data_IF_631194777750
#
_entry.id   IF_631194777750
#
_cell.length_a   1.000
_cell.length_b   1.000
_cell.length_c   1.000
_cell.angle_alpha   90.00
_cell.angle_beta   90.00
_cell.angle_gamma   90.00
#
_symmetry.space_group_name_H-M   'P 1'
#
loop_
_entity.id
_entity.type
_entity.pdbx_description
1 polymer ?
#
# COMPACT_ATOMS: atom_id res chain seq x y z
N UNK A 1 6.06 -1.62 34.98
CA UNK A 1 7.18 -2.81 34.03
C UNK A 1 8.53 -1.99 34.09
N UNK A 2 9.45 -3.03 34.43
CA UNK A 2 10.87 -2.98 34.56
C UNK A 2 11.79 -2.38 33.15
N UNK A 3 12.67 -1.74 33.14
CA UNK A 3 13.38 -0.67 32.27
C UNK A 3 13.61 -1.76 30.64
N UNK A 4 14.49 -2.86 31.31
CA UNK A 4 15.05 -4.10 30.62
C UNK A 4 13.47 -4.32 29.40
N UNK A 5 12.50 -4.84 30.11
CA UNK A 5 11.36 -5.19 29.71
C UNK A 5 11.17 -4.23 28.52
N UNK A 6 10.41 -2.72 28.87
CA UNK A 6 10.57 -1.86 28.11
C UNK A 6 11.25 -1.43 26.95
N UNK A 7 12.52 -1.86 27.24
CA UNK A 7 13.28 -1.54 26.39
C UNK A 7 13.45 -2.60 25.28
N UNK A 8 12.89 -3.71 25.56
CA UNK A 8 12.97 -4.65 24.60
C UNK A 8 11.61 -4.78 23.58
N UNK A 9 10.70 -4.11 24.47
CA UNK A 9 9.28 -3.61 23.46
C UNK A 9 9.57 -2.59 23.01
N UNK A 10 10.09 -1.84 22.75
CA UNK A 10 10.36 -0.99 22.19
C UNK A 10 11.34 -1.08 20.98
N UNK A 11 12.56 -1.97 21.30
CA UNK A 11 13.23 -2.88 19.76
C UNK A 11 12.41 -3.37 18.93
N UNK A 12 11.31 -4.44 19.42
CA UNK A 12 10.19 -4.55 18.48
C UNK A 12 9.59 -4.28 17.59
N UNK A 13 9.13 -3.16 18.41
CA UNK A 13 8.40 -1.74 17.63
C UNK A 13 9.39 -0.91 16.65
N UNK A 14 10.37 -0.57 17.16
CA UNK A 14 11.36 0.01 16.49
C UNK A 14 11.69 -0.77 15.11
N UNK A 15 11.86 -2.07 15.31
CA UNK A 15 11.91 -2.98 13.87
C UNK A 15 10.83 -3.17 13.14
N UNK A 16 9.40 -3.11 13.55
CA UNK A 16 8.33 -3.05 12.89
C UNK A 16 8.42 -1.64 12.34
N UNK A 17 8.02 -0.89 12.71
CA UNK A 17 7.96 1.28 12.29
C UNK A 17 9.09 1.58 11.27
N UNK A 18 9.90 0.83 11.20
CA UNK A 18 11.69 0.35 9.94
C UNK A 18 11.37 -0.25 9.02
N UNK A 19 10.67 -1.56 9.28
CA UNK A 19 9.67 -2.45 8.28
C UNK A 19 8.78 -1.67 7.38
N UNK A 20 7.87 -0.84 7.66
CA UNK A 20 6.87 -0.58 7.47
C UNK A 20 7.06 0.53 6.17
N UNK A 21 8.62 1.35 6.30
CA UNK A 21 8.53 2.47 5.24
C UNK A 21 8.80 1.67 4.04
N UNK A 22 9.55 0.27 4.06
CA UNK A 22 9.90 -0.27 3.13
C UNK A 22 9.65 -1.23 1.94
N UNK A 23 7.64 -1.52 2.54
CA UNK A 23 6.62 -2.13 2.05
C UNK A 23 6.40 -1.81 0.53
N UNK A 24 6.90 -2.41 -0.29
CA UNK A 24 6.38 -1.64 -1.68
C UNK A 24 4.54 -1.92 -2.21
N UNK A 25 4.96 -1.18 -3.10
CA UNK A 25 3.23 -1.16 -3.41
C UNK A 25 3.64 -1.79 -5.28
N UNK A 26 2.26 -3.25 -4.58
CA UNK A 26 2.48 -4.34 -6.06
C UNK A 26 1.82 -3.40 -7.27
N UNK A 27 2.51 -3.31 -8.27
CA UNK A 27 1.97 -2.48 -9.26
C UNK A 27 1.57 -3.61 -10.41
N UNK A 28 1.18 -5.25 -10.17
CA UNK A 28 1.03 -6.35 -10.55
C UNK A 28 -0.98 -6.42 -10.39
N UNK A 29 -1.11 -5.64 -8.95
CA UNK A 29 -2.30 -5.62 -8.61
C UNK A 29 -3.09 -4.35 -9.78
N UNK A 30 -2.39 -3.46 -10.56
CA UNK A 30 -2.77 -2.78 -11.50
C UNK A 30 -2.90 -3.74 -12.91
N UNK A 31 -2.24 -4.30 -13.04
CA UNK A 31 -1.46 -4.66 -15.00
C UNK A 31 -1.62 -5.69 -14.97
N UNK A 32 -2.30 -6.34 -14.43
CA UNK A 32 -3.11 -7.78 -14.30
C UNK A 32 -3.98 -7.96 -13.32
N UNK A 33 -4.89 -7.13 -12.73
CA UNK A 33 -6.07 -7.34 -12.52
C UNK A 33 -7.70 -7.01 -13.70
N UNK A 34 -8.24 -8.11 -14.60
CA UNK A 34 -8.92 -7.90 -15.29
C UNK A 34 -10.13 -6.75 -14.89
N UNK A 35 -10.00 -5.98 -14.60
CA UNK A 35 -10.88 -5.02 -14.52
C UNK A 35 -10.91 -4.40 -16.30
N UNK A 36 -12.17 -3.45 -16.78
CA UNK A 36 -12.24 -3.09 -17.89
C UNK A 36 -11.62 -1.85 -18.55
N UNK A 37 -10.53 -1.85 -17.87
CA UNK A 37 -9.47 -1.01 -17.99
C UNK A 37 -7.89 -1.32 -18.49
N UNK A 38 -7.49 -0.40 -19.36
CA UNK A 38 -6.27 -0.75 -20.52
C UNK A 38 -5.17 -0.56 -19.30
N UNK A 39 -4.42 -1.36 -19.36
CA UNK A 39 -2.95 -0.53 -18.75
C UNK A 39 -2.15 -0.45 -19.83
N UNK A 40 -1.55 0.25 -20.23
CA UNK A 40 0.08 0.71 -21.05
C UNK A 40 1.04 0.91 -19.86
N UNK A 41 1.81 0.13 -20.16
CA UNK A 41 3.39 0.52 -19.25
C UNK A 41 4.05 0.76 -20.39
N UNK A 42 4.75 2.10 -20.19
CA UNK A 42 5.70 3.00 -21.07
C UNK A 42 7.39 3.10 -21.02
N UNK A 43 8.04 2.64 -21.10
CA UNK A 43 9.46 2.68 -21.02
C UNK A 43 10.37 2.67 -22.20
N UNK A 44 10.20 2.28 -23.03
CA UNK A 44 10.86 2.76 -24.33
C UNK A 44 10.51 4.00 -24.71
N UNK A 45 11.46 4.93 -25.11
CA UNK A 45 11.33 6.25 -26.07
C UNK A 45 10.11 7.21 -25.43
N UNK A 46 9.85 6.99 -24.18
CA UNK A 46 8.94 7.88 -23.29
C UNK A 46 9.12 9.28 -23.28
N UNK A 47 10.28 9.86 -23.66
CA UNK A 47 10.89 11.06 -23.89
C UNK A 47 10.05 11.52 -24.98
N UNK A 48 9.90 10.82 -26.32
CA UNK A 48 9.69 10.80 -27.67
C UNK A 48 7.96 11.13 -27.45
N UNK A 49 6.98 10.71 -26.66
CA UNK A 49 6.02 10.88 -26.95
C UNK A 49 5.44 12.25 -26.71
N UNK A 50 4.66 12.62 -27.49
CA UNK A 50 3.64 13.84 -27.40
C UNK A 50 2.37 13.65 -26.05
N UNK A 51 2.06 14.69 -25.84
CA UNK A 51 1.08 14.67 -25.22
C UNK A 51 -0.24 13.73 -26.03
N UNK A 52 -0.30 13.99 -27.13
CA UNK A 52 -1.64 13.47 -27.84
C UNK A 52 -1.30 12.04 -27.92
N UNK A 53 0.12 11.40 -28.35
CA UNK A 53 0.41 9.92 -28.08
C UNK A 53 -0.05 9.09 -26.96
N UNK A 54 -0.03 10.37 -25.97
CA UNK A 54 -0.28 9.83 -24.57
C UNK A 54 -1.47 9.37 -24.35
N UNK A 55 -2.29 10.57 -24.30
CA UNK A 55 -3.57 10.58 -23.92
C UNK A 55 -5.15 10.11 -25.09
N UNK A 56 -4.57 10.20 -26.40
CA UNK A 56 -5.41 9.36 -27.29
C UNK A 56 -5.17 7.79 -27.10
N UNK A 57 -6.44 7.89 -26.43
CA UNK A 57 -6.85 6.19 -25.87
C UNK A 57 -7.94 5.27 -26.57
N UNK A 58 -8.21 4.50 -27.66
CA UNK A 58 -9.24 3.58 -27.98
C UNK A 58 -9.84 2.99 -26.71
N UNK A 59 -11.10 3.50 -26.87
CA UNK A 59 -11.90 2.62 -25.60
C UNK A 59 -13.25 2.04 -26.84
N UNK A 60 -14.16 1.14 -26.12
CA UNK A 60 -15.42 0.80 -26.37
C UNK A 60 -16.29 1.48 -27.06
N UNK A 61 -17.10 1.17 -28.02
CA UNK A 61 -18.13 2.07 -28.35
C UNK A 61 -19.03 3.01 -27.10
N UNK A 62 -19.72 2.42 -26.33
CA UNK A 62 -20.38 2.67 -25.14
C UNK A 62 -19.61 3.19 -23.89
N UNK A 63 -18.61 3.49 -23.82
CA UNK A 63 -17.67 4.45 -22.95
C UNK A 63 -17.05 5.70 -23.09
N UNK A 64 -16.82 6.26 -22.04
CA UNK A 64 -15.83 7.23 -22.24
C UNK A 64 -14.78 7.56 -21.33
N UNK A 65 -13.62 8.22 -21.42
CA UNK A 65 -12.51 8.59 -20.87
C UNK A 65 -12.82 9.20 -19.48
N UNK A 66 -13.47 8.55 -18.66
CA UNK A 66 -13.10 9.57 -17.25
C UNK A 66 -11.84 10.26 -16.55
N UNK A 67 -10.57 9.62 -16.83
CA UNK A 67 -9.37 9.95 -16.60
C UNK A 67 -8.24 9.09 -16.83
N UNK A 68 -7.29 9.13 -16.06
CA UNK A 68 -5.99 8.04 -15.61
C UNK A 68 -5.80 7.95 -14.41
N UNK A 69 -4.94 6.80 -13.89
CA UNK A 69 -3.82 7.00 -12.70
C UNK A 69 -2.67 6.93 -13.52
N UNK A 70 -1.62 7.39 -13.41
CA UNK A 70 -0.53 7.38 -13.80
C UNK A 70 0.55 7.00 -12.81
N UNK A 71 1.49 5.97 -12.90
CA UNK A 71 2.50 5.59 -12.06
C UNK A 71 3.77 5.71 -12.24
N UNK A 72 4.19 6.62 -11.99
CA UNK A 72 5.16 7.34 -11.79
C UNK A 72 7.00 6.09 -11.57
N UNK A 73 8.15 6.28 -11.97
CA UNK A 73 9.29 5.73 -11.90
C UNK A 73 9.12 4.36 -11.17
N UNK A 74 8.69 3.75 -12.49
CA UNK A 74 8.81 2.09 -12.09
C UNK A 74 10.12 1.73 -11.75
N UNK A 75 10.32 0.97 -10.74
CA UNK A 75 11.28 -0.04 -10.77
C UNK A 75 11.33 -1.70 -10.14
N UNK A 76 12.11 -2.25 -10.36
CA UNK A 76 12.08 -3.65 -9.69
C UNK A 76 12.17 -3.30 -7.98
N UNK A 77 11.20 -4.28 -7.14
CA UNK A 77 11.03 -4.29 -5.90
C UNK A 77 12.48 -5.46 -4.99
N UNK A 78 13.32 -6.04 -6.30
CA UNK A 78 13.93 -6.20 -6.40
C UNK A 78 15.60 -5.84 -5.48
N UNK A 79 15.42 -4.24 -5.62
CA UNK A 79 15.84 -3.03 -5.45
C UNK A 79 16.24 -3.15 -4.01
N UNK A 80 15.13 -2.97 -3.38
CA UNK A 80 14.66 -3.18 -1.81
C UNK A 80 15.64 -4.50 -1.13
N UNK A 81 15.63 -5.43 -1.91
CA UNK A 81 16.58 -7.11 -1.57
C UNK A 81 18.23 -6.54 -1.59
N UNK A 82 18.72 -5.73 -2.37
CA UNK A 82 19.98 -5.00 -2.75
C UNK A 82 20.55 -4.51 -1.69
N UNK A 83 19.35 -3.78 -0.90
CA UNK A 83 19.53 -2.78 -0.43
C UNK A 83 19.60 -3.70 1.31
N UNK A 84 19.11 -4.61 1.70
CA UNK A 84 18.30 -5.23 2.69
C UNK A 84 19.91 -6.50 2.98
N UNK A 85 20.88 -6.70 1.44
CA UNK A 85 21.86 -7.77 1.11
C UNK A 85 23.31 -6.70 1.15
N UNK A 86 22.60 -5.65 1.11
CA UNK A 86 24.28 -4.82 1.59
C UNK A 86 24.18 -4.47 3.17
N UNK A 87 23.22 -4.23 4.05
CA UNK A 87 23.24 -4.07 5.33
C UNK A 87 23.36 -5.42 6.41
N UNK A 88 23.54 -6.74 5.69
CA UNK A 88 23.99 -8.08 5.65
C UNK A 88 25.22 -7.81 6.01
N UNK A 89 25.22 -8.07 8.26
CA UNK A 89 26.85 -8.60 8.30
C UNK A 89 26.84 -9.91 7.34
N UNK A 90 28.15 -10.16 7.78
CA UNK A 90 29.11 -11.51 7.00
C UNK A 90 28.15 -12.81 8.17
N UNK A 91 28.07 -12.88 9.44
CA UNK A 91 27.42 -13.72 9.80
C UNK A 91 26.45 -14.27 10.32
N UNK A 92 25.39 -13.72 9.08
CA UNK A 92 24.07 -14.55 8.86
C UNK A 92 24.39 -15.24 8.36
N UNK A 93 24.47 -16.44 8.19
CA UNK A 93 24.54 -17.74 6.49
C UNK A 93 23.38 -18.64 6.92
N UNK A 94 23.04 -18.88 5.88
CA UNK A 94 22.29 -20.30 5.92
C UNK A 94 20.33 -20.61 5.80
N UNK A 95 20.43 -20.69 6.93
CA UNK A 95 18.76 -21.04 7.12
C UNK A 95 17.96 -19.48 7.09
N UNK A 96 18.24 -19.01 8.02
CA UNK A 96 17.71 -17.22 7.60
C UNK A 96 17.56 -16.63 6.55
N UNK A 97 18.34 -17.10 5.61
CA UNK A 97 18.76 -16.38 4.25
C UNK A 97 17.32 -17.39 3.17
N UNK A 98 17.68 -18.46 3.42
CA UNK A 98 15.59 -19.05 2.86
C UNK A 98 14.64 -18.47 3.19
N UNK A 99 14.59 -18.68 4.81
CA UNK A 99 13.49 -18.16 5.22
C UNK A 99 12.58 -16.70 4.93
N UNK A 100 14.05 -15.50 4.63
CA UNK A 100 13.45 -13.98 4.49
C UNK A 100 13.55 -14.08 2.98
N UNK A 101 14.01 -15.20 2.13
CA UNK A 101 13.42 -15.44 0.59
C UNK A 101 12.19 -15.85 0.33
N UNK A 102 11.97 -16.56 1.14
CA UNK A 102 10.14 -17.26 0.81
C UNK A 102 9.24 -16.09 1.63
N UNK A 103 10.13 -15.14 2.70
CA UNK A 103 8.96 -14.27 3.33
C UNK A 103 9.02 -12.75 2.38
N UNK A 104 10.01 -12.39 1.51
CA UNK A 104 10.41 -11.45 0.52
C UNK A 104 9.48 -11.39 -0.45
N UNK A 105 7.93 -10.71 -0.47
CA UNK A 105 7.08 -10.50 -1.95
C UNK A 105 8.30 -9.30 -2.69
N UNK A 106 9.59 -10.06 -3.28
CA UNK A 106 10.60 -9.42 -3.92
C UNK A 106 10.14 -9.49 -5.73
N UNK A 107 8.99 -10.45 -5.85
CA UNK A 107 9.19 -10.39 -7.88
C UNK A 107 7.85 -9.48 -7.76
N UNK A 108 8.23 -9.07 -9.35
CA UNK A 108 7.60 -7.93 -9.50
C UNK A 108 8.02 -6.25 -9.80
N UNK A 109 7.21 -5.58 -9.91
CA UNK A 109 7.46 -3.99 -10.14
C UNK A 109 6.89 -3.18 -9.05
N UNK A 110 7.38 -2.02 -8.85
CA UNK A 110 6.40 -1.24 -8.00
C UNK A 110 6.97 0.23 -8.11
N UNK A 111 6.84 1.81 -7.62
CA UNK A 111 6.54 3.04 -8.08
C UNK A 111 6.90 3.74 -7.10
N UNK A 112 7.21 5.59 -7.81
CA UNK A 112 7.52 6.41 -7.07
C UNK A 112 6.24 6.89 -6.89
N UNK A 113 5.11 7.07 -7.32
CA UNK A 113 4.01 7.88 -7.11
C UNK A 113 3.04 7.32 -8.17
N UNK A 114 1.85 7.56 -7.81
CA UNK A 114 0.46 7.94 -8.29
C UNK A 114 0.01 9.10 -8.50
N UNK A 115 -0.60 9.88 -9.72
CA UNK A 115 -0.83 10.74 -10.20
C UNK A 115 -2.74 10.60 -10.82
N UNK A 116 -3.53 11.27 -10.59
CA UNK A 116 -4.56 11.15 -11.04
C UNK A 116 -4.38 12.52 -12.36
N UNK A 117 -4.95 11.96 -13.34
CA UNK A 117 -4.98 13.09 -14.55
C UNK A 117 -6.66 13.06 -15.31
N UNK A 118 -6.86 14.18 -16.02
CA UNK A 118 -8.37 14.61 -16.60
C UNK A 118 -7.87 13.97 -17.57
N UNK A 119 -8.89 13.65 -18.63
CA UNK A 119 -8.78 13.04 -20.22
C UNK A 119 -8.04 13.61 -20.82
N UNK A 120 -7.79 14.76 -20.67
CA UNK A 120 -6.95 15.80 -21.71
C UNK A 120 -5.62 15.68 -21.26
N UNK A 121 -5.18 14.87 -20.24
CA UNK A 121 -4.08 14.25 -19.53
C UNK A 121 -3.51 15.44 -18.30
N UNK A 122 -4.34 16.45 -18.09
CA UNK A 122 -3.65 17.50 -16.90
C UNK A 122 -3.54 16.61 -15.87
N UNK A 123 -2.60 16.94 -14.92
CA UNK A 123 -2.59 16.13 -13.29
C UNK A 123 -3.34 17.02 -12.27
N UNK A 124 -4.07 16.33 -11.66
CA UNK A 124 -4.41 16.60 -10.26
C UNK A 124 -3.69 16.36 -9.18
N UNK A 125 -2.76 17.53 -9.11
CA UNK A 125 -1.91 17.56 -7.99
C UNK A 125 -2.19 17.64 -6.28
N UNK A 126 -3.50 17.56 -5.87
CA UNK A 126 -3.74 17.42 -4.99
C UNK A 126 -4.31 16.22 -4.16
N UNK A 127 -4.62 15.20 -5.58
CA UNK A 127 -4.40 13.47 -5.32
C UNK A 127 -3.36 13.05 -5.53
N UNK A 128 -2.44 13.55 -5.48
CA UNK A 128 -0.92 13.13 -5.30
C UNK A 128 -0.56 11.70 -4.60
N UNK A 129 -0.45 10.42 -4.26
CA UNK A 129 0.00 9.52 -3.87
C UNK A 129 1.41 9.21 -3.94
N UNK A 130 2.10 9.10 -2.93
CA UNK A 130 3.74 8.48 -2.88
C UNK A 130 3.88 7.45 -2.20
N UNK A 131 4.69 6.60 -2.76
CA UNK A 131 5.66 5.13 -2.27
C UNK A 131 6.11 5.92 -0.93
N UNK A 132 6.59 5.46 0.40
CA UNK A 132 7.45 5.98 0.59
C UNK A 132 9.03 5.24 0.72
N UNK A 133 8.98 4.17 0.26
CA UNK A 133 9.93 3.19 -0.18
C UNK A 133 11.06 4.07 -1.01
N UNK A 134 11.08 4.67 -1.82
CA UNK A 134 11.81 5.39 -2.27
C UNK A 134 12.76 6.14 -1.53
N UNK A 135 11.84 7.22 -0.94
CA UNK A 135 12.37 8.20 0.16
C UNK A 135 13.44 6.98 1.25
N UNK A 136 12.70 6.16 1.61
CA UNK A 136 13.72 5.55 2.89
C UNK A 136 14.35 5.03 2.60
N UNK A 137 14.84 4.23 1.09
CA UNK A 137 15.83 3.88 0.67
C UNK A 137 16.94 5.01 0.39
N UNK A 138 16.47 6.29 0.39
CA UNK A 138 17.68 6.98 -0.09
C UNK A 138 18.07 7.46 1.40
N UNK A 139 17.25 7.64 2.57
CA UNK A 139 18.26 8.18 3.70
C UNK A 139 18.55 7.14 3.93
N UNK A 140 17.96 5.57 4.07
CA UNK A 140 19.16 4.43 4.43
C UNK A 140 20.26 4.22 3.44
N UNK A 141 20.81 4.50 2.42
CA UNK A 141 21.85 5.04 1.58
C UNK A 141 22.76 6.48 2.00
N UNK A 142 22.26 6.83 2.92
CA UNK A 142 23.19 7.98 3.60
C UNK A 142 23.11 8.00 5.19
N UNK A 143 23.07 6.43 5.55
CA UNK A 143 23.52 6.32 7.03
C UNK A 143 22.23 6.81 8.02
N UNK A 144 20.96 7.53 7.44
CA UNK A 144 19.52 8.18 7.96
C UNK A 144 19.00 7.92 8.68
N UNK A 145 19.24 6.58 9.28
CA UNK A 145 18.06 5.61 9.76
C UNK A 145 16.97 6.21 10.79
N UNK A 146 17.63 6.66 11.49
CA UNK A 146 16.58 7.19 12.62
C UNK A 146 16.22 8.77 11.89
N UNK A 147 16.15 8.95 10.53
CA UNK A 147 15.65 10.00 10.03
C UNK A 147 14.19 9.50 9.79
N UNK A 148 13.83 8.18 9.48
CA UNK A 148 12.23 7.41 9.10
C UNK A 148 11.49 7.46 10.07
N UNK A 149 11.02 8.62 10.57
CA UNK A 149 9.80 8.87 11.30
C UNK A 149 8.43 9.61 10.42
N UNK A 150 7.48 9.45 11.21
CA UNK A 150 6.44 9.90 10.49
C UNK A 150 6.60 11.65 10.15
N UNK A 151 6.71 12.29 10.84
CA UNK A 151 7.28 13.86 10.68
C UNK A 151 8.16 13.69 9.76
N UNK A 152 9.42 13.55 9.97
CA UNK A 152 10.44 13.58 8.55
C UNK A 152 9.88 13.21 7.32
N UNK A 153 8.99 11.89 7.00
CA UNK A 153 8.13 11.96 6.19
C UNK A 153 7.23 13.13 5.59
N UNK A 154 6.11 13.51 6.58
CA UNK A 154 5.38 14.31 6.31
C UNK A 154 6.10 15.64 5.93
N UNK A 155 7.33 16.15 6.46
CA UNK A 155 7.58 17.17 6.00
C UNK A 155 8.24 17.07 4.70
N UNK A 156 8.82 15.86 4.03
CA UNK A 156 9.83 15.52 3.25
C UNK A 156 8.42 15.47 2.14
N UNK A 157 7.33 15.02 2.15
CA UNK A 157 5.91 14.57 1.34
C UNK A 157 5.67 16.20 1.08
N UNK A 158 5.43 17.37 2.00
CA UNK A 158 5.40 18.45 1.85
C UNK A 158 6.22 19.64 1.18
N UNK A 159 7.39 19.23 0.95
CA UNK A 159 8.59 19.32 0.45
C UNK A 159 7.94 19.24 -1.25
N UNK A 160 8.10 17.83 -1.20
CA UNK A 160 7.94 17.40 -3.21
C UNK A 160 6.35 17.99 -3.14
N UNK A 161 5.09 17.89 -2.76
CA UNK A 161 4.38 18.64 -3.43
C UNK A 161 4.59 19.94 -3.71
N UNK A 162 5.53 21.12 -2.64
CA UNK A 162 5.27 22.09 -3.41
C UNK A 162 6.61 21.82 -4.55
N UNK A 163 7.31 21.31 -4.70
CA UNK A 163 8.29 20.79 -5.99
C UNK A 163 7.57 20.98 -7.19
N UNK A 164 6.45 19.51 -6.90
CA UNK A 164 5.37 19.21 -7.99
C UNK A 164 4.90 20.62 -8.27
N UNK A 165 4.14 21.45 -7.60
CA UNK A 165 3.51 22.79 -7.97
C UNK A 165 4.56 23.73 -8.45
N UNK A 166 5.50 23.84 -8.06
CA UNK A 166 6.49 24.44 -9.11
C UNK A 166 6.87 23.89 -10.39
N UNK A 167 7.32 22.46 -10.53
CA UNK A 167 6.95 22.04 -12.10
C UNK A 167 6.27 22.31 -12.84
N UNK A 168 5.07 22.06 -12.27
CA UNK A 168 3.66 22.32 -13.35
C UNK A 168 3.43 24.29 -13.42
N UNK A 169 3.67 24.95 -12.81
CA UNK A 169 3.66 26.33 -12.76
C UNK A 169 4.91 26.73 -13.52
N UNK A 170 6.00 26.29 -14.02
CA UNK A 170 6.74 26.24 -14.61
C UNK A 170 6.43 25.59 -16.00
N UNK A 171 5.82 24.46 -16.07
CA UNK A 171 5.51 23.95 -17.29
C UNK A 171 4.38 24.83 -17.96
N UNK A 172 3.39 25.72 -17.47
CA UNK A 172 2.39 26.13 -17.55
C UNK A 172 2.65 27.52 -18.34
N UNK A 173 3.77 28.39 -17.75
CA UNK A 173 4.15 28.87 -18.16
C UNK A 173 5.22 29.10 -19.47
N UNK A 174 6.09 27.90 -19.37
CA UNK A 174 6.70 27.99 -20.93
C UNK A 174 5.19 27.49 -22.02
N UNK A 175 4.48 26.97 -21.94
CA UNK A 175 3.47 26.39 -22.79
C UNK A 175 2.89 27.39 -23.45
N UNK A 176 2.78 27.53 -24.77
CA UNK A 176 1.99 28.81 -26.01
C UNK A 176 0.67 28.36 -25.65
N UNK A 177 -0.47 29.33 -26.06
CA UNK A 177 -1.50 28.73 -25.94
C UNK A 177 -2.18 27.63 -26.63
N UNK A 178 -1.19 27.42 -27.62
CA UNK A 178 -1.98 25.86 -28.11
C UNK A 178 -1.72 24.72 -28.21
N UNK A 179 -0.97 24.77 -26.86
CA UNK A 179 -0.21 23.55 -26.08
C UNK A 179 -0.18 23.32 -24.35
N UNK A 180 -1.51 23.88 -23.96
CA UNK A 180 -2.39 24.06 -22.32
C UNK A 180 -2.57 22.32 -22.55
N UNK A 181 -2.29 21.50 -23.19
CA UNK A 181 -2.10 19.86 -23.46
C UNK A 181 -1.72 19.05 -21.98
N UNK A 182 -2.11 18.13 -21.69
CA UNK A 182 -1.75 17.16 -20.73
C UNK A 182 -0.15 16.98 -20.96
N UNK A 183 0.18 16.27 -20.01
CA UNK A 183 1.76 15.90 -19.68
C UNK A 183 2.47 15.11 -20.92
N UNK A 184 3.40 15.82 -21.40
CA UNK A 184 4.33 15.07 -22.42
C UNK A 184 4.49 13.73 -22.03
N UNK A 185 5.75 13.12 -22.64
CA UNK A 185 7.25 12.72 -22.53
C UNK A 185 7.93 12.81 -21.80
N UNK A 186 8.39 13.87 -22.60
CA UNK A 186 9.45 15.02 -21.79
C UNK A 186 8.91 15.24 -20.42
N UNK A 187 7.47 15.88 -20.40
CA UNK A 187 7.30 16.38 -18.75
C UNK A 187 7.19 14.93 -17.74
N UNK A 188 6.64 13.98 -18.19
CA UNK A 188 6.71 12.67 -17.31
C UNK A 188 8.49 12.31 -17.26
N UNK A 189 9.59 11.94 -18.09
CA UNK A 189 10.87 12.04 -17.78
C UNK A 189 11.29 13.07 -17.03
N UNK A 190 10.65 14.66 -16.63
CA UNK A 190 11.00 15.46 -16.05
C UNK A 190 10.42 14.93 -14.45
N UNK A 191 9.35 14.64 -14.30
CA UNK A 191 8.46 14.55 -12.84
C UNK A 191 9.35 13.27 -12.37
N UNK A 192 9.75 11.77 -13.55
CA UNK A 192 10.33 10.82 -12.83
C UNK A 192 11.86 11.18 -12.44
N UNK A 193 12.34 12.43 -13.11
CA UNK A 193 13.78 13.10 -12.33
C UNK A 193 13.87 13.66 -10.95
N UNK A 194 12.36 14.56 -10.77
CA UNK A 194 12.46 15.18 -9.62
C UNK A 194 12.19 14.11 -8.46
N UNK A 195 11.21 13.45 -8.73
CA UNK A 195 11.02 12.49 -7.91
C UNK A 195 11.96 11.25 -7.50
N UNK A 196 13.31 11.31 -8.25
CA UNK A 196 14.62 10.74 -7.88
C UNK A 196 15.18 11.75 -7.41
N UNK A 197 15.32 13.16 -7.49
CA UNK A 197 16.11 13.78 -6.94
C UNK A 197 15.64 13.89 -5.49
N UNK A 198 14.08 13.87 -5.31
CA UNK A 198 13.72 14.17 -4.32
C UNK A 198 14.01 13.26 -2.93
N UNK A 199 14.01 11.93 -3.78
CA UNK A 199 13.88 10.62 -2.67
C UNK A 199 15.35 10.48 -1.96
N UNK A 200 16.42 10.53 -2.86
CA UNK A 200 17.77 10.61 -3.13
C UNK A 200 18.26 9.48 -3.32
N UNK A 201 17.44 8.37 -4.02
CA UNK A 201 17.43 7.49 -4.86
C UNK A 201 17.09 7.21 -6.01
N UNK A 202 17.83 6.40 -7.17
CA UNK A 202 17.67 6.83 -8.71
C UNK A 202 17.74 4.87 -9.12
N UNK A 203 16.87 4.10 -9.17
CA UNK A 203 16.77 2.98 -9.52
C UNK A 203 17.39 2.60 -10.58
N UNK A 204 17.98 1.69 -11.22
CA UNK A 204 18.70 0.93 -12.07
C UNK A 204 17.32 1.65 -13.84
N UNK A 205 17.47 1.80 -14.81
CA UNK A 205 16.17 1.89 -15.73
C UNK A 205 14.61 2.14 -15.39
N UNK A 206 14.81 2.92 -14.54
CA UNK A 206 13.67 3.91 -13.98
C UNK A 206 12.79 4.65 -15.01
N UNK A 207 13.00 5.17 -16.12
CA UNK A 207 12.21 6.27 -16.81
C UNK A 207 11.31 4.91 -17.48
N UNK A 208 10.41 4.65 -17.02
CA UNK A 208 8.98 3.66 -17.33
C UNK A 208 8.02 4.28 -16.21
N UNK A 209 6.76 4.44 -17.01
CA UNK A 209 5.77 5.06 -16.14
C UNK A 209 4.31 3.85 -16.51
N UNK A 210 3.88 3.61 -16.34
CA UNK A 210 2.49 3.05 -16.35
C UNK A 210 1.69 3.84 -16.17
N UNK A 211 0.64 3.82 -17.20
CA UNK A 211 -1.19 3.98 -17.82
C UNK A 211 -2.09 3.38 -16.85
N UNK A 212 -3.02 3.71 -16.34
CA UNK A 212 -4.29 3.09 -16.12
C UNK A 212 -5.28 3.98 -16.96
N UNK A 213 -6.16 3.26 -17.78
CA UNK A 213 -7.17 3.84 -18.11
C UNK A 213 -9.06 3.87 -17.23
N UNK A 214 -9.03 5.01 -16.65
CA UNK A 214 -10.51 4.89 -16.40
C UNK A 214 -12.00 5.48 -16.86
N UNK A 215 -12.65 4.64 -17.67
CA UNK A 215 -13.35 4.72 -17.89
C UNK A 215 -14.81 4.83 -17.01
N UNK A 216 -16.37 5.48 -17.81
CA UNK A 216 -17.26 5.30 -17.72
C UNK A 216 -18.53 5.28 -18.79
N UNK A 217 -19.39 4.86 -18.50
CA UNK A 217 -20.86 4.74 -19.42
C UNK A 217 -21.28 6.23 -19.62
N UNK A 218 -21.05 6.10 -20.87
CA UNK A 218 -21.96 7.12 -21.96
C UNK A 218 -23.70 7.33 -20.97
N UNK A 219 -23.78 8.41 -20.45
CA UNK A 219 -25.31 8.82 -20.49
C UNK A 219 -26.02 9.10 -21.52
N UNK A 220 -26.65 8.02 -21.80
CA UNK A 220 -27.84 8.04 -22.87
C UNK A 220 -28.70 9.04 -22.27
N UNK A 221 -28.59 10.27 -23.15
CA UNK A 221 -29.78 11.42 -23.01
C UNK A 221 -31.50 10.34 -23.37
N UNK A 222 -31.75 10.09 -21.86
CA UNK A 222 -33.32 9.61 -22.15
C UNK A 222 -33.74 10.39 -21.17
N UNK A 223 -34.71 11.43 -21.49
CA UNK A 223 -35.36 12.26 -20.86
C UNK A 223 -36.07 12.06 -19.53
N UNK A 224 -36.06 13.31 -18.68
CA UNK A 224 -35.91 13.07 -16.66
C UNK A 224 -37.76 12.65 -16.89
N UNK A 225 -37.81 11.14 -16.64
CA UNK A 225 -39.03 10.82 -16.19
C UNK A 225 -39.43 10.80 -14.74
N UNK A 226 -40.04 11.17 -13.84
CA UNK A 226 -40.63 12.03 -12.79
C UNK A 226 -40.49 11.16 -11.64
N UNK A 227 -40.21 11.87 -10.81
CA UNK A 227 -39.75 10.64 -9.54
C UNK A 227 -40.95 10.64 -8.86
N UNK A 228 -40.97 9.33 -7.89
CA UNK A 228 -41.88 8.67 -7.00
C UNK A 228 -41.00 8.82 -5.82
N UNK A 229 -41.30 8.92 -4.53
CA UNK A 229 -40.50 8.90 -3.33
C UNK A 229 -41.26 7.62 -3.12
N UNK A 230 -40.60 6.32 -2.73
CA UNK A 230 -40.95 5.21 -1.86
C UNK A 230 -40.03 4.42 -0.95
N UNK A 231 -39.42 5.03 0.40
CA UNK A 231 -39.01 4.15 1.27
C UNK A 231 -39.04 2.91 1.09
N UNK A 232 -38.23 1.89 1.30
CA UNK A 232 -37.80 1.01 2.17
C UNK A 232 -36.49 0.46 2.56
N UNK A 233 -36.65 -0.12 3.29
CA UNK A 233 -35.06 -0.71 4.19
C UNK A 233 -34.48 -2.10 3.85
N UNK A 234 -33.33 -2.24 3.29
CA UNK A 234 -32.62 -2.96 2.97
C UNK A 234 -31.30 -2.71 3.28
N UNK A 235 -30.82 -3.51 4.62
CA UNK A 235 -29.24 -3.68 5.17
C UNK A 235 -28.32 -3.70 4.30
N UNK A 236 -26.81 -3.81 4.21
CA UNK A 236 -26.40 -3.57 3.31
C UNK A 236 -25.48 -4.83 3.97
N UNK A 237 -25.23 -6.35 3.75
CA UNK A 237 -24.52 -7.76 4.20
C UNK A 237 -22.97 -7.00 4.13
N UNK A 238 -22.23 -6.82 4.86
CA UNK A 238 -20.79 -7.52 5.10
C UNK A 238 -20.35 -8.54 4.32
N UNK A 239 -19.48 -8.30 3.13
CA UNK A 239 -18.85 -9.29 2.42
C UNK A 239 -17.49 -8.95 2.68
N UNK A 240 -16.90 -9.74 3.57
CA UNK A 240 -15.39 -9.84 4.05
C UNK A 240 -14.53 -10.32 2.25
N UNK A 241 -13.81 -9.58 1.91
CA UNK A 241 -12.70 -9.94 0.79
C UNK A 241 -11.79 -8.94 0.37
N UNK A 242 -10.93 -9.00 0.63
CA UNK A 242 -9.17 -8.13 -0.30
C UNK A 242 -9.17 -6.72 0.60
N UNK A 243 -8.36 -6.67 1.46
CA UNK A 243 -7.96 -5.44 1.67
C UNK A 243 -7.12 -4.94 0.67
N UNK A 244 -7.89 -3.95 0.20
CA UNK A 244 -7.70 -3.09 -1.14
C UNK A 244 -7.05 -1.91 -0.78
N UNK A 245 -6.51 -1.05 -1.18
CA UNK A 245 -5.78 0.30 -0.49
C UNK A 245 -7.39 1.03 -0.86
N UNK A 246 -8.42 1.26 0.12
CA UNK A 246 -9.24 2.34 -0.09
C UNK A 246 -9.42 3.17 -1.13
N UNK A 247 -9.63 3.94 -2.15
CA UNK A 247 -10.28 4.80 -2.37
C UNK A 247 -11.27 5.15 -2.19
N UNK A 248 -10.88 5.84 -0.86
CA UNK A 248 -11.54 6.50 0.16
C UNK A 248 -11.81 7.61 -0.45
N UNK A 249 -13.17 8.16 -1.22
CA UNK A 249 -13.65 9.49 -1.46
C UNK A 249 -14.31 9.74 -0.33
N UNK A 250 -13.99 10.21 0.37
CA UNK A 250 -14.14 10.81 1.57
C UNK A 250 -13.78 12.34 1.54
N UNK A 251 -15.13 13.12 0.98
CA UNK A 251 -15.93 14.35 0.35
C UNK A 251 -15.68 14.95 1.93
N UNK A 252 -15.01 15.40 2.80
CA UNK A 252 -15.11 15.78 3.62
C UNK A 252 -13.97 17.39 3.41
N UNK A 253 -14.88 18.45 3.17
CA UNK A 253 -14.52 19.79 3.04
C UNK A 253 -14.34 20.31 4.09
N UNK A 254 -13.50 19.89 5.10
CA UNK A 254 -12.59 20.90 6.04
C UNK A 254 -11.23 20.66 5.60
N UNK A 255 -10.69 22.65 5.68
CA UNK A 255 -9.87 23.03 5.03
C UNK A 255 -8.32 22.59 5.52
N UNK A 256 -8.15 21.05 4.94
CA UNK A 256 -6.56 20.38 5.60
C UNK A 256 -5.57 20.90 4.28
N UNK A 257 -4.63 21.22 4.94
CA UNK A 257 -3.28 21.44 3.70
C UNK A 257 -3.28 20.31 2.73
N UNK A 258 -3.00 20.61 1.39
CA UNK A 258 -3.35 19.16 0.81
C UNK A 258 -1.89 17.98 1.39
N UNK A 259 -2.42 16.99 1.84
CA UNK A 259 -1.13 16.18 2.37
C UNK A 259 -1.22 15.10 1.45
N UNK A 260 0.03 15.15 0.70
CA UNK A 260 0.41 13.69 0.10
C UNK A 260 0.13 12.51 0.53
N UNK A 261 -0.92 11.73 0.01
CA UNK A 261 -1.14 9.98 0.28
C UNK A 261 0.05 9.20 0.10
N UNK A 262 -0.11 8.31 1.04
CA UNK A 262 0.82 7.28 1.20
C UNK A 262 0.24 5.57 0.36
N UNK A 263 1.20 5.34 -0.67
CA UNK A 263 0.51 4.51 -1.20
C UNK A 263 0.49 3.05 -0.68
N UNK A 264 1.30 2.95 0.44
CA UNK A 264 2.30 1.79 0.61
C UNK A 264 2.02 1.79 2.07
N UNK A 265 1.78 2.31 2.66
CA UNK A 265 2.37 2.08 4.46
C UNK A 265 1.15 3.26 4.94
N UNK A 266 0.38 2.39 6.04
CA UNK A 266 -0.84 2.79 7.17
C UNK A 266 -0.59 2.57 8.37
N UNK A 267 0.77 2.13 8.95
CA UNK A 267 0.67 1.76 10.09
C UNK A 267 1.90 2.20 10.98
N UNK A 268 2.58 3.04 10.26
CA UNK A 268 3.89 4.62 10.65
C UNK A 268 3.08 4.99 12.03
N UNK A 269 1.81 5.93 11.81
CA UNK A 269 1.76 7.04 13.07
C UNK A 269 1.23 6.13 14.34
N UNK A 270 0.37 4.91 13.58
CA UNK A 270 0.15 3.89 14.64
C UNK A 270 1.38 2.98 15.77
N UNK A 271 2.40 2.82 15.26
CA UNK A 271 3.77 2.41 15.54
C UNK A 271 4.48 3.49 16.37
N UNK A 272 4.43 4.78 15.81
CA UNK A 272 5.01 5.71 17.08
C UNK A 272 4.51 6.29 18.09
N UNK A 273 2.58 6.20 17.79
CA UNK A 273 2.06 6.25 19.06
C UNK A 273 2.41 4.76 20.09
N UNK A 274 2.34 3.84 19.77
CA UNK A 274 2.28 2.63 20.45
C UNK A 274 3.90 3.16 21.33
N UNK A 275 5.01 3.46 20.67
CA UNK A 275 6.24 3.58 21.21
C UNK A 275 6.19 4.97 21.74
N UNK A 276 5.35 5.90 21.42
CA UNK A 276 5.64 6.82 22.37
C UNK A 276 4.26 6.58 23.75
N UNK A 277 3.39 6.04 24.24
CA UNK A 277 2.81 4.69 24.83
C UNK A 277 4.04 4.59 26.47
N UNK A 278 4.78 3.41 25.13
CA UNK A 278 6.01 2.63 25.79
C UNK A 278 6.72 3.71 26.63
N UNK A 279 7.09 4.72 26.00
CA UNK A 279 8.19 5.38 26.53
C UNK A 279 7.20 6.53 27.94
N UNK A 280 5.97 6.74 27.90
CA UNK A 280 5.76 7.03 28.91
C UNK A 280 5.15 6.73 30.06
N UNK A 281 5.41 5.17 29.82
CA UNK A 281 4.53 3.64 30.66
C UNK A 281 3.17 4.16 30.74
N UNK A 282 2.75 4.37 29.75
CA UNK A 282 1.33 4.13 29.40
C UNK A 282 1.14 3.20 28.31
N UNK A 283 1.21 2.02 28.63
CA UNK A 283 1.43 0.48 27.80
C UNK A 283 -0.08 -0.15 27.82
N UNK A 284 -0.82 -0.23 26.80
CA UNK A 284 -1.96 -0.94 26.86
C UNK A 284 -1.59 -2.48 27.36
N UNK A 285 -2.57 -2.96 28.13
CA UNK A 285 -1.91 -4.52 28.71
C UNK A 285 -1.72 -5.63 27.15
N UNK A 286 -2.84 -5.43 26.20
CA UNK A 286 -2.93 -5.92 25.19
C UNK A 286 -1.55 -5.74 24.08
N UNK A 287 -1.12 -4.46 24.47
CA UNK A 287 -0.35 -4.55 23.63
C UNK A 287 1.26 -5.18 24.14
N UNK A 288 1.45 -5.15 25.41
CA UNK A 288 2.35 -5.90 26.12
C UNK A 288 2.01 -7.27 25.55
N UNK A 289 0.79 -8.09 26.09
CA UNK A 289 0.85 -9.74 25.55
C UNK A 289 0.33 -9.98 24.12
N UNK A 290 0.41 -8.80 23.11
CA UNK A 290 0.91 -9.02 21.96
C UNK A 290 2.14 -8.97 21.06
N UNK A 291 3.12 -8.12 21.92
CA UNK A 291 4.64 -8.35 21.70
C UNK A 291 5.21 -9.07 21.87
N UNK A 292 5.27 -9.52 23.58
CA UNK A 292 5.70 -10.69 24.58
C UNK A 292 5.22 -11.83 25.29
N UNK A 293 4.57 -12.62 24.07
CA UNK A 293 3.42 -14.06 24.82
C UNK A 293 4.41 -14.81 25.68
N UNK A 294 4.17 -15.46 26.67
CA UNK A 294 4.97 -15.88 27.49
C UNK A 294 5.82 -17.12 26.74
N UNK A 295 6.75 -17.41 26.48
CA UNK A 295 7.40 -18.34 25.33
C UNK A 295 6.95 -19.97 25.91
N UNK A 296 6.68 -20.27 27.22
CA UNK A 296 6.27 -21.77 27.68
C UNK A 296 4.90 -21.92 27.06
N UNK A 297 3.70 -20.72 26.69
CA UNK A 297 2.66 -21.34 25.92
C UNK A 297 2.54 -21.01 23.85
N UNK A 298 4.14 -20.71 23.67
CA UNK A 298 4.04 -20.82 22.26
C UNK A 298 3.86 -22.49 21.93
N UNK A 299 3.54 -23.17 20.63
CA UNK A 299 3.59 -23.91 20.46
C UNK A 299 4.03 -24.19 18.82
N UNK A 300 5.41 -24.61 18.46
CA UNK A 300 5.47 -24.75 17.02
C UNK A 300 4.51 -25.96 16.47
N UNK A 301 3.76 -25.12 15.72
CA UNK A 301 2.77 -26.14 14.37
C UNK A 301 3.90 -27.16 13.45
N UNK A 302 4.98 -26.83 13.44
CA UNK A 302 5.43 -27.19 12.55
C UNK A 302 6.02 -28.79 13.15
N UNK A 303 6.37 -28.95 14.61
CA UNK A 303 6.94 -29.74 15.27
C UNK A 303 5.66 -30.82 15.31
N UNK A 304 6.44 -32.35 16.06
CA UNK A 304 5.48 -33.04 16.21
C UNK A 304 4.29 -33.06 16.90
N UNK A 305 4.48 -31.68 18.12
CA UNK A 305 3.48 -31.55 19.06
C UNK A 305 2.54 -30.56 18.31
N UNK A 306 2.87 -29.86 18.04
CA UNK A 306 2.05 -28.69 16.70
C UNK A 306 1.37 -29.67 15.90
N UNK A 307 1.75 -30.31 15.25
CA UNK A 307 1.01 -31.32 14.07
C UNK A 307 -0.21 -31.98 14.88
N UNK A 308 -0.07 -32.52 16.38
CA UNK A 308 -0.72 -33.01 17.24
C UNK A 308 -2.38 -31.98 18.01
N UNK A 309 -1.90 -30.93 17.63
CA UNK A 309 -2.32 -29.73 18.26
C UNK A 309 -3.14 -29.49 17.33
N UNK A 310 -2.76 -29.37 15.49
CA UNK A 310 -3.84 -29.31 14.97
C UNK A 310 -4.90 -30.04 14.52
N UNK A 311 -4.27 -31.08 14.52
CA UNK A 311 -5.46 -32.54 14.54
C UNK A 311 -6.56 -32.31 15.99
N UNK A 312 -5.87 -32.40 17.28
CA UNK A 312 -7.01 -32.11 18.12
C UNK A 312 -7.98 -30.85 18.07
N UNK A 313 -7.13 -29.61 17.20
CA UNK A 313 -8.16 -28.65 17.49
C UNK A 313 -9.40 -28.46 16.77
N UNK A 314 -8.72 -28.98 15.18
CA UNK A 314 -9.94 -29.65 13.89
C UNK A 314 -10.10 -30.33 14.23
N UNK A 315 -10.56 -31.56 15.04
CA UNK A 315 -11.28 -32.65 15.72
C UNK A 315 -13.09 -32.57 15.21
N UNK A 316 -13.58 -32.84 14.57
CA UNK A 316 -15.04 -33.08 14.38
C UNK A 316 -16.01 -32.38 15.15
N UNK A 317 -16.08 -33.18 17.05
CA UNK A 317 -16.42 -32.44 17.40
C UNK A 317 -16.11 -31.36 18.22
N UNK A 318 -15.60 -30.56 17.76
CA UNK A 318 -14.93 -28.80 17.90
C UNK A 318 -15.20 -28.15 17.17
N UNK A 319 -16.24 -28.50 15.71
CA UNK A 319 -16.78 -27.43 15.13
C UNK A 319 -18.16 -27.07 15.39
N UNK A 320 -18.51 -25.72 15.05
CA UNK A 320 -19.68 -25.64 15.18
C UNK A 320 -21.21 -26.11 15.16
N UNK A 321 -22.30 -26.44 15.59
CA UNK A 321 -22.67 -27.63 16.21
C UNK A 321 -24.33 -27.15 14.90
N UNK A 322 -24.50 -25.53 14.16
CA UNK A 322 -24.79 -25.21 13.41
C UNK A 322 -23.80 -24.17 12.66
N UNK A 323 -24.30 -23.73 11.29
CA UNK A 323 -23.51 -23.63 10.45
C UNK A 323 -24.34 -22.89 9.16
N UNK A 324 -24.22 -21.38 8.76
CA UNK A 324 -25.25 -20.89 7.94
C UNK A 324 -24.98 -21.77 6.39
N UNK A 325 -26.25 -21.81 5.69
CA UNK A 325 -26.21 -22.21 4.19
C UNK A 325 -24.97 -21.55 3.42
N UNK A 326 -23.69 -21.87 3.41
CA UNK A 326 -23.02 -21.76 1.69
C UNK A 326 -22.22 -22.73 1.22
N UNK A 327 -22.15 -21.72 0.00
CA UNK A 327 -21.40 -22.92 -1.02
C UNK A 327 -20.36 -23.41 -0.96
N UNK A 328 -20.10 -24.43 -0.98
CA UNK A 328 -18.82 -25.52 -1.05
C UNK A 328 -17.36 -24.67 -1.05
N UNK A 329 -17.66 -23.49 -2.24
CA UNK A 329 -16.45 -22.55 -2.63
C UNK A 329 -15.95 -21.78 -1.86
N UNK A 330 -17.08 -21.59 -0.31
CA UNK A 330 -17.04 -20.56 0.68
C UNK A 330 -16.32 -21.53 1.59
N UNK A 331 -15.79 -22.60 1.41
CA UNK A 331 -15.18 -23.00 2.73
C UNK A 331 -14.24 -22.69 3.32
N UNK A 332 -14.01 -22.45 4.96
CA UNK A 332 -13.41 -21.55 5.64
C UNK A 332 -11.99 -22.53 5.55
N UNK A 333 -10.44 -21.79 5.49
CA UNK A 333 -9.38 -23.15 5.28
C UNK A 333 -9.21 -23.38 6.98
N UNK A 334 -8.06 -24.52 6.70
CA UNK A 334 -8.22 -25.42 7.91
C UNK A 334 -7.16 -24.65 8.89
N UNK A 335 -6.53 -23.77 8.52
CA UNK A 335 -5.75 -22.70 9.97
C UNK A 335 -6.45 -21.76 10.55
N UNK A 336 -8.34 -20.94 9.51
CA UNK A 336 -8.64 -20.26 10.17
C UNK A 336 -9.66 -20.90 10.98
N UNK A 337 -9.76 -22.12 11.07
CA UNK A 337 -10.54 -23.28 11.28
C UNK A 337 -10.24 -23.40 12.33
N UNK A 338 -8.99 -23.48 12.90
CA UNK A 338 -7.62 -23.95 13.66
C UNK A 338 -8.09 -22.68 14.84
N UNK A 339 -7.68 -21.63 14.37
CA UNK A 339 -7.62 -20.17 14.75
C UNK A 339 -8.92 -19.90 15.68
N UNK A 340 -9.58 -20.54 15.18
CA UNK A 340 -11.20 -19.87 15.59
C UNK A 340 -11.15 -21.21 16.76
N UNK A 341 -10.92 -22.13 16.72
CA UNK A 341 -11.20 -23.07 18.07
C UNK A 341 -10.21 -22.91 18.62
N UNK A 342 -9.23 -22.63 18.73
CA UNK A 342 -8.03 -22.09 19.66
C UNK A 342 -8.32 -21.14 20.32
N UNK A 343 -8.82 -20.03 19.89
CA UNK A 343 -9.44 -19.14 20.15
C UNK A 343 -10.85 -19.22 21.50
N UNK A 344 -11.79 -19.91 21.08
CA UNK A 344 -12.40 -20.37 21.81
C UNK A 344 -12.12 -21.37 23.40
N UNK A 345 -10.99 -22.19 22.69
CA UNK A 345 -10.34 -23.20 23.75
C UNK A 345 -9.62 -22.07 25.05
N UNK A 346 -8.88 -21.55 24.77
CA UNK A 346 -7.87 -20.88 24.74
C UNK A 346 -8.41 -19.04 25.67
N UNK A 347 -9.02 -18.83 25.25
CA UNK A 347 -9.35 -17.45 25.38
C UNK A 347 -11.18 -17.06 25.75
N UNK A 348 -11.16 -17.41 27.61
CA UNK A 348 -12.35 -17.46 28.03
C UNK A 348 -13.05 -15.97 28.07
N UNK A 349 -13.49 -15.29 28.86
CA UNK A 349 -13.96 -14.04 28.61
C UNK A 349 -13.04 -12.56 28.24
N UNK A 350 -11.44 -13.10 28.41
CA UNK A 350 -10.52 -11.64 28.34
C UNK A 350 -9.35 -12.44 27.16
N UNK A 351 -8.42 -11.35 26.83
CA UNK A 351 -7.23 -11.89 25.90
C UNK A 351 -7.08 -11.05 24.89
N UNK A 352 -6.23 -11.19 24.05
CA UNK A 352 -6.24 -11.03 22.55
C UNK A 352 -5.57 -12.08 21.30
N UNK A 353 -6.56 -11.70 20.50
CA UNK A 353 -6.63 -12.88 19.34
C UNK A 353 -5.76 -12.17 18.18
N UNK A 354 -5.17 -12.79 17.47
CA UNK A 354 -4.52 -12.55 16.37
C UNK A 354 -4.23 -13.78 15.68
N UNK A 355 -4.59 -13.56 14.37
CA UNK A 355 -4.50 -15.15 13.22
C UNK A 355 -3.24 -14.17 12.21
#
# INVERSE_FOLDING_TARGET
>A
MPEAETAKLLEILAYWHRIEFFIPFDLKQVTEEKRSECVAVISAGLAEKTAIDLWDVSIGEDEEIAGFNLYLGIFAKAEIDQLAKGLRSKTVAGNEENEDAERADTDGDTCFARLKLTPGGVPDLDSVSVSTVPWAIGRANHDEWDALTDQNRADAFADLGERLRGAETKRLLAASDKERAGLSGSDLVALIGLLQDWAGFAPRHSQAAALQVTTRKKRTSESPEPSHPAADQAIPEHSEAGEQPADGDDDESAARDPEIDILNSFYIRDLERAMAALRRGEVPAALTAYLDPPMSERIDLYSGAGRRAIFDMLHPGRQPAGRWLRTPEQAMSLMQQFAINAAFERLGSDGVFSV
#
